data_IF_240829389212
#
_entry.id   IF_240829389212
#
_cell.length_a   1.000
_cell.length_b   1.000
_cell.length_c   1.000
_cell.angle_alpha   90.00
_cell.angle_beta   90.00
_cell.angle_gamma   90.00
#
_symmetry.space_group_name_H-M   'P 1'
#
loop_
_entity.id
_entity.type
_entity.pdbx_description
1 polymer ?
#
# COMPACT_ATOMS: atom_id res chain seq x y z
N UNK A 1 24.28 -14.29 -32.15
CA UNK A 1 23.65 -13.12 -31.68
C UNK A 1 23.40 -13.71 -30.08
N UNK A 2 23.97 -13.15 -29.24
CA UNK A 2 24.19 -13.24 -27.86
C UNK A 2 22.65 -12.11 -27.28
N UNK A 3 21.88 -13.03 -26.72
CA UNK A 3 21.21 -12.10 -25.94
C UNK A 3 21.14 -12.11 -24.36
N UNK A 4 21.81 -10.50 -24.19
CA UNK A 4 22.48 -10.36 -22.87
C UNK A 4 21.26 -10.35 -22.30
N UNK A 5 20.94 -11.11 -20.79
CA UNK A 5 19.78 -10.43 -20.13
C UNK A 5 19.51 -9.05 -20.05
N UNK A 6 18.23 -9.13 -19.68
CA UNK A 6 18.02 -7.17 -19.46
C UNK A 6 19.11 -7.04 -17.99
N UNK A 7 19.19 -5.96 -17.89
CA UNK A 7 20.00 -5.17 -16.62
C UNK A 7 19.12 -5.13 -15.47
N UNK A 8 19.76 -5.63 -14.36
CA UNK A 8 18.80 -5.86 -13.17
C UNK A 8 17.89 -4.51 -12.90
N UNK A 9 16.97 -4.99 -12.57
CA UNK A 9 16.11 -3.70 -12.23
C UNK A 9 17.34 -2.83 -11.24
N UNK A 10 17.07 -1.39 -11.25
CA UNK A 10 17.80 -0.48 -10.52
C UNK A 10 17.46 -0.50 -9.20
N UNK A 11 16.93 -0.99 -8.97
CA UNK A 11 16.56 -0.64 -6.95
C UNK A 11 15.67 -2.17 -6.83
N UNK A 12 16.89 -3.24 -6.26
CA UNK A 12 15.94 -4.07 -5.34
C UNK A 12 15.09 -3.67 -4.42
N UNK A 13 13.94 -4.14 -3.64
CA UNK A 13 13.11 -3.61 -2.23
C UNK A 13 14.33 -4.03 -1.14
N UNK A 14 14.44 -2.97 -0.50
CA UNK A 14 15.21 -3.43 0.62
C UNK A 14 14.15 -3.38 2.00
N UNK A 15 13.70 -4.33 2.41
CA UNK A 15 12.51 -3.92 3.50
C UNK A 15 13.46 -3.50 5.02
N UNK A 16 13.40 -2.42 5.60
CA UNK A 16 13.37 -1.93 6.60
C UNK A 16 13.25 -3.16 7.65
N UNK A 17 11.94 -3.61 8.14
CA UNK A 17 11.41 -3.99 8.77
C UNK A 17 11.20 -5.69 8.22
N UNK A 18 10.77 -6.96 8.65
CA UNK A 18 10.47 -7.87 8.13
C UNK A 18 8.78 -7.77 8.00
N UNK A 19 8.24 -6.68 8.31
CA UNK A 19 6.79 -6.41 8.58
C UNK A 19 6.43 -5.79 7.49
N UNK A 20 7.44 -5.62 6.57
CA UNK A 20 7.88 -4.50 5.18
C UNK A 20 7.21 -4.98 3.78
N UNK A 21 7.80 -6.52 3.82
CA UNK A 21 7.21 -7.62 2.90
C UNK A 21 6.34 -8.70 3.42
N UNK A 22 5.21 -8.72 2.26
CA UNK A 22 3.64 -9.27 2.79
C UNK A 22 3.55 -10.12 1.50
N UNK A 23 3.37 -11.70 1.39
CA UNK A 23 3.07 -12.31 0.66
C UNK A 23 1.67 -12.81 0.54
N UNK A 24 0.85 -13.03 -0.37
CA UNK A 24 -0.61 -13.34 -0.28
C UNK A 24 -1.04 -13.76 -1.74
N UNK A 25 -1.78 -14.83 -1.89
CA UNK A 25 -1.99 -15.63 -2.78
C UNK A 25 -0.74 -15.33 -3.97
N UNK A 26 0.35 -15.78 -3.89
CA UNK A 26 1.68 -16.27 -4.64
C UNK A 26 1.90 -14.68 -5.29
N UNK A 27 1.33 -14.01 -4.91
CA UNK A 27 2.28 -11.96 -5.19
C UNK A 27 2.56 -11.92 -3.64
N UNK A 28 4.30 -11.41 -3.89
CA UNK A 28 4.90 -10.70 -2.50
C UNK A 28 4.64 -9.72 -3.04
N UNK A 29 4.04 -8.61 -1.41
CA UNK A 29 3.83 -7.01 -1.65
C UNK A 29 5.06 -6.09 -0.70
N UNK A 30 5.41 -5.46 -1.21
CA UNK A 30 6.26 -4.21 -0.59
C UNK A 30 5.48 -2.89 0.09
N UNK A 31 5.88 -2.85 1.48
CA UNK A 31 5.39 -1.47 1.85
C UNK A 31 5.85 -0.11 1.22
N UNK A 32 5.30 0.80 0.93
CA UNK A 32 5.51 2.10 0.73
C UNK A 32 4.64 3.17 1.54
N UNK A 33 5.09 4.29 1.04
CA UNK A 33 4.47 5.69 1.20
C UNK A 33 3.57 5.73 0.00
N UNK A 34 2.40 6.24 0.15
CA UNK A 34 1.76 6.49 -1.39
C UNK A 34 0.33 7.26 -1.05
N UNK A 35 -0.01 7.98 -1.55
CA UNK A 35 -0.65 9.22 -2.40
C UNK A 35 -2.09 8.49 -2.80
N UNK A 36 -3.24 8.79 -2.08
CA UNK A 36 -4.22 8.13 -2.55
C UNK A 36 -5.44 9.09 -2.82
N UNK A 37 -6.42 9.07 -3.20
CA UNK A 37 -7.41 9.77 -4.15
C UNK A 37 -9.15 9.07 -3.57
N UNK A 38 -9.57 9.48 -3.45
CA UNK A 38 -11.28 9.13 -3.74
C UNK A 38 -11.63 9.37 -4.59
N UNK A 39 -12.23 8.75 -5.83
CA UNK A 39 -12.99 8.67 -6.94
C UNK A 39 -14.14 9.06 -6.71
N UNK A 40 -14.57 8.74 -5.26
CA UNK A 40 -16.77 9.17 -5.63
C UNK A 40 -16.24 10.62 -5.05
N UNK A 41 -15.60 11.09 -4.53
CA UNK A 41 -15.75 12.24 -3.83
C UNK A 41 -14.26 13.66 -4.13
N UNK A 42 -13.40 13.24 -4.60
CA UNK A 42 -11.87 14.01 -5.06
C UNK A 42 -11.15 13.75 -3.62
N UNK A 43 -11.45 13.25 -2.49
CA UNK A 43 -10.68 13.28 -1.09
C UNK A 43 -9.35 13.07 -1.19
N UNK A 44 -7.98 13.58 -1.27
CA UNK A 44 -6.86 13.13 -1.01
C UNK A 44 -6.53 12.73 0.24
N UNK A 45 -5.05 11.79 0.36
CA UNK A 45 -4.67 11.55 1.56
C UNK A 45 -3.21 10.58 1.44
N UNK A 46 -2.78 10.80 2.02
CA UNK A 46 -1.27 10.08 2.48
C UNK A 46 -1.19 8.86 3.21
N UNK A 47 -0.79 8.10 2.97
CA UNK A 47 -0.75 6.58 3.48
C UNK A 47 0.92 5.95 3.85
N UNK A 48 1.31 5.67 5.02
CA UNK A 48 2.77 4.99 5.21
C UNK A 48 2.00 3.25 5.11
N UNK A 49 1.05 2.81 4.94
CA UNK A 49 0.28 1.41 5.23
C UNK A 49 -0.16 1.11 3.39
N UNK A 50 0.86 1.48 2.18
CA UNK A 50 0.14 1.17 1.11
C UNK A 50 1.25 0.22 0.66
N UNK A 51 0.83 -1.12 -0.03
CA UNK A 51 1.64 -1.95 -0.20
C UNK A 51 1.19 -2.12 -1.78
N UNK A 52 2.27 -2.48 -2.73
CA UNK A 52 2.24 -2.73 -4.08
C UNK A 52 2.97 -4.14 -3.86
N UNK A 53 2.86 -4.67 -4.88
CA UNK A 53 3.67 -5.69 -5.33
C UNK A 53 4.68 -5.67 -5.95
N UNK A 54 6.08 -5.98 -5.08
CA UNK A 54 7.40 -5.86 -5.21
C UNK A 54 7.78 -5.94 -6.57
N UNK A 55 7.76 -6.89 -7.53
CA UNK A 55 7.68 -7.03 -9.08
C UNK A 55 7.51 -5.30 -10.16
N UNK A 56 6.65 -5.05 -9.35
CA UNK A 56 5.94 -3.58 -9.96
C UNK A 56 7.05 -2.21 -10.00
N UNK A 57 7.35 -2.62 -8.62
CA UNK A 57 8.10 -1.77 -7.33
C UNK A 57 9.17 -2.20 -8.20
N UNK A 58 10.12 -3.27 -8.36
CA UNK A 58 11.00 -3.32 -8.50
C UNK A 58 11.42 -2.78 -10.66
N UNK A 59 10.80 -3.10 -10.86
CA UNK A 59 10.28 -2.51 -12.27
C UNK A 59 10.62 -0.86 -12.46
N UNK A 60 10.35 -0.24 -11.46
CA UNK A 60 10.85 1.40 -10.94
C UNK A 60 9.09 2.02 -11.70
N UNK A 61 8.19 1.35 -12.22
CA UNK A 61 7.14 1.63 -13.11
C UNK A 61 6.28 2.54 -12.35
N UNK A 62 5.73 3.63 -12.77
CA UNK A 62 4.97 4.75 -12.00
C UNK A 62 3.26 4.11 -11.79
N UNK A 63 2.33 4.73 -10.88
CA UNK A 63 1.20 4.23 -10.67
C UNK A 63 0.63 4.07 -11.63
N UNK A 64 0.51 4.54 -13.10
CA UNK A 64 -0.17 4.26 -14.30
C UNK A 64 -0.39 3.02 -14.57
N UNK A 65 0.81 2.24 -14.54
CA UNK A 65 1.29 0.39 -14.69
C UNK A 65 0.75 -0.10 -13.48
N UNK A 66 -0.36 -0.25 -12.95
CA UNK A 66 -0.90 -0.40 -11.70
C UNK A 66 -2.86 -0.90 -12.06
N UNK A 67 -2.23 -1.83 -13.02
CA UNK A 67 -4.10 -1.77 -13.99
C UNK A 67 -4.61 -2.46 -12.85
N UNK A 68 -4.11 -3.43 -12.14
CA UNK A 68 -4.48 -4.39 -11.63
C UNK A 68 -5.02 -4.44 -10.36
N UNK A 69 -5.80 -5.55 -9.51
CA UNK A 69 -6.22 -5.41 -8.16
C UNK A 69 -4.74 -6.29 -7.30
N UNK A 70 -4.43 -6.77 -8.03
CA UNK A 70 -2.79 -7.50 -7.64
C UNK A 70 -1.55 -6.59 -7.66
N UNK A 71 -1.51 -5.90 -8.35
CA UNK A 71 -0.55 -5.21 -8.43
C UNK A 71 -0.66 -3.82 -7.22
N UNK A 72 -1.11 -3.72 -6.19
CA UNK A 72 -1.51 -2.92 -4.83
C UNK A 72 -2.67 -3.20 -4.06
N UNK A 73 -2.44 -3.41 -2.21
CA UNK A 73 -3.90 -3.25 -2.28
C UNK A 73 -4.66 -1.80 -1.94
N UNK A 74 -5.95 -2.33 -1.65
CA UNK A 74 -6.96 -0.77 -1.82
C UNK A 74 -6.88 -0.71 -0.90
N UNK A 75 -7.24 0.94 -0.46
CA UNK A 75 -7.59 1.39 0.29
C UNK A 75 -9.53 2.20 0.21
N UNK A 76 -9.99 2.60 0.99
CA UNK A 76 -11.34 3.25 1.26
C UNK A 76 -10.79 4.44 1.74
N UNK A 77 -11.73 5.30 1.34
CA UNK A 77 -12.44 6.64 1.86
C UNK A 77 -13.23 6.37 2.88
N UNK A 78 -12.85 6.70 4.32
CA UNK A 78 -13.66 6.61 5.43
C UNK A 78 -14.85 7.15 5.24
N UNK A 79 -15.12 8.35 4.89
CA UNK A 79 -16.29 9.34 4.72
C UNK A 79 -17.59 8.31 3.58
N UNK A 80 -16.76 7.84 2.76
CA UNK A 80 -17.48 7.35 1.29
C UNK A 80 -17.66 6.08 1.79
N UNK A 81 -17.17 5.46 2.48
CA UNK A 81 -17.34 3.97 3.10
C UNK A 81 -18.42 3.40 3.70
N UNK A 82 -18.63 4.64 4.64
CA UNK A 82 -19.91 4.81 5.02
C UNK A 82 -21.85 4.92 4.54
N UNK A 83 -21.34 5.86 3.31
CA UNK A 83 -22.35 5.63 2.59
C UNK A 83 -22.68 4.71 1.67
N UNK A 84 -21.30 4.11 1.36
CA UNK A 84 -21.28 2.82 0.16
C UNK A 84 -20.03 1.73 0.56
N UNK A 85 -20.51 0.95 1.13
CA UNK A 85 -19.72 -0.10 1.76
C UNK A 85 -18.98 -1.11 0.96
N UNK A 86 -19.65 -1.50 -0.25
CA UNK A 86 -19.35 -2.38 -1.03
C UNK A 86 -18.64 -1.93 -2.38
N UNK A 87 -18.76 -0.37 -2.72
CA UNK A 87 -18.12 0.01 -4.21
C UNK A 87 -17.30 0.65 -4.16
N UNK A 88 -16.45 0.45 -3.52
CA UNK A 88 -14.98 2.12 -4.10
C UNK A 88 -13.93 1.65 -3.58
N UNK A 89 -12.86 1.58 -4.01
CA UNK A 89 -11.32 1.60 -3.65
C UNK A 89 -11.06 2.32 -4.14
N UNK A 90 -9.97 3.36 -3.29
CA UNK A 90 -9.58 4.92 -3.54
C UNK A 90 -8.15 4.30 -4.83
N UNK A 91 -8.06 5.26 -5.56
CA UNK A 91 -7.38 5.08 -6.53
C UNK A 91 -6.04 5.87 -6.04
N UNK A 92 -4.38 4.85 -6.51
CA UNK A 92 -3.19 5.24 -5.88
C UNK A 92 -2.79 6.17 -6.90
N UNK A 93 -2.61 7.51 -6.21
CA UNK A 93 -2.05 8.75 -7.54
C UNK A 93 -0.47 8.31 -7.51
N UNK A 94 0.30 8.71 -6.31
CA UNK A 94 1.63 8.13 -6.22
C UNK A 94 1.97 7.10 -5.30
N UNK A 95 3.90 6.75 -5.62
CA UNK A 95 4.42 6.09 -4.31
C UNK A 95 5.42 6.47 -4.14
N UNK A 96 6.12 6.46 -3.44
CA UNK A 96 7.61 6.66 -3.07
C UNK A 96 8.16 5.62 -2.38
N UNK A 97 9.51 5.23 -1.62
CA UNK A 97 10.31 4.18 -0.84
C UNK A 97 9.77 5.10 0.86
N UNK A 98 9.09 4.09 1.70
CA UNK A 98 9.05 4.21 2.92
C UNK A 98 10.55 4.74 3.41
N UNK A 99 10.80 5.93 3.84
CA UNK A 99 11.93 6.67 4.62
C UNK A 99 11.54 6.44 5.95
N UNK A 100 13.10 6.36 6.62
CA UNK A 100 13.28 5.83 7.66
C UNK A 100 12.45 6.59 8.78
N UNK A 101 12.55 7.87 8.66
CA UNK A 101 11.59 9.32 9.44
C UNK A 101 10.39 9.57 9.39
N UNK A 102 9.42 8.64 8.33
CA UNK A 102 7.97 9.15 8.04
C UNK A 102 7.37 8.93 9.65
N UNK A 103 7.73 10.10 10.20
CA UNK A 103 6.79 10.15 11.77
C UNK A 103 5.60 9.39 11.12
N UNK A 104 4.80 8.74 12.09
CA UNK A 104 3.64 7.97 11.93
C UNK A 104 2.71 9.05 12.35
N UNK A 105 2.05 9.66 11.39
CA UNK A 105 1.51 10.90 11.45
C UNK A 105 -0.16 10.33 12.30
N UNK A 106 -0.22 11.66 12.86
CA UNK A 106 -0.76 11.87 14.63
C UNK A 106 -1.99 11.83 13.70
N UNK A 107 -2.99 11.21 14.04
CA UNK A 107 -4.21 10.39 13.08
C UNK A 107 -4.83 9.73 13.13
N UNK A 108 -6.48 9.20 13.10
CA UNK A 108 -6.18 7.94 12.86
C UNK A 108 -5.49 7.16 11.78
N UNK A 109 -4.17 7.07 12.28
CA UNK A 109 -2.91 6.55 11.30
C UNK A 109 -2.95 5.27 10.64
N UNK A 110 -4.13 4.44 10.45
CA UNK A 110 -4.96 3.51 9.59
C UNK A 110 -6.04 2.87 9.82
N UNK A 111 -6.58 2.93 9.40
CA UNK A 111 -8.07 2.36 9.59
C UNK A 111 -8.32 1.00 8.78
N UNK A 112 -8.24 -0.01 9.89
CA UNK A 112 -8.15 -1.66 9.18
C UNK A 112 -9.14 -1.73 8.53
N UNK A 113 -10.21 -1.62 8.86
CA UNK A 113 -11.58 -2.32 7.73
C UNK A 113 -11.68 -1.64 6.25
N UNK A 114 -10.51 -0.37 6.45
CA UNK A 114 -10.76 0.15 4.88
C UNK A 114 -9.37 -0.33 4.72
N UNK A 115 -8.67 -0.98 4.92
CA UNK A 115 -6.73 -1.46 4.08
C UNK A 115 -7.83 -3.12 3.71
N UNK A 116 -7.05 -3.23 2.14
CA UNK A 116 -6.56 -4.08 2.03
C UNK A 116 -6.14 -5.62 2.37
N UNK A 117 -5.14 -4.80 2.93
CA UNK A 117 -4.36 -5.99 3.61
C UNK A 117 -4.53 -6.59 5.21
N UNK A 118 -5.07 -5.46 5.53
CA UNK A 118 -5.88 -5.85 6.58
C UNK A 118 -7.14 -6.37 7.15
N UNK A 119 -8.04 -6.19 6.07
CA UNK A 119 -9.13 -6.74 5.96
C UNK A 119 -8.81 -8.54 5.00
N UNK A 120 -7.71 -8.64 4.86
CA UNK A 120 -7.10 -10.38 4.30
C UNK A 120 -6.88 -10.83 5.88
N UNK A 121 -6.88 -10.58 6.94
CA UNK A 121 -5.99 -11.09 8.04
C UNK A 121 -4.79 -10.67 8.41
N UNK A 122 -4.30 -9.90 7.67
CA UNK A 122 -2.96 -9.33 7.91
C UNK A 122 -2.71 -7.78 8.85
N UNK A 123 -2.30 -8.22 9.90
CA UNK A 123 -2.45 -6.83 10.85
C UNK A 123 -1.03 -5.76 10.16
N UNK A 124 -1.43 -4.43 9.90
CA UNK A 124 -0.55 -3.32 9.24
C UNK A 124 0.22 -2.51 10.50
N UNK A 125 -0.52 -2.29 11.53
CA UNK A 125 -0.01 -1.52 12.87
C UNK A 125 -1.23 -2.78 14.14
N UNK A 126 -0.20 -2.98 14.94
CA UNK A 126 -0.42 -3.58 16.05
C UNK A 126 -0.46 -2.84 17.01
N UNK A 127 -1.57 -1.78 16.73
CA UNK A 127 -1.75 -1.08 17.46
C UNK A 127 -2.53 -1.74 19.29
N UNK A 128 -1.23 -1.58 20.34
CA UNK A 128 -1.67 -1.57 21.55
C UNK A 128 -3.01 -1.02 22.07
N UNK A 129 -4.07 -2.20 21.43
CA UNK A 129 -5.41 -2.00 22.17
C UNK A 129 -4.72 -1.65 23.66
N UNK A 130 -4.97 -0.23 24.07
CA UNK A 130 -4.53 0.14 25.50
C UNK A 130 -5.93 -0.56 26.28
N UNK A 131 -5.50 -1.56 26.91
CA UNK A 131 -5.59 -1.94 27.84
C UNK A 131 -6.50 -0.52 28.96
N UNK A 132 -7.76 -0.35 28.73
CA UNK A 132 -8.13 0.42 29.49
C UNK A 132 -8.51 -0.61 31.10
N UNK A 133 -7.60 -0.44 31.96
CA UNK A 133 -7.28 -1.00 33.77
C UNK A 133 -8.63 0.22 33.97
#
# INVERSE_FOLDING_TARGET
MADNPPPPPPNPYVAKRPTDKWRHRGVTYCRVFGQWECEMCGKKWDSGYTWVAIKKYEQNLDVSHFKNKKDRMYQRCSPCNKKNPNKHEAKLVSFKLLENNVKLVKGPGHIRNLCGKCNKGAICDRAKVGLKV
#
